data_IF_784568282885
#
_entry.id   IF_784568282885
#
_cell.length_a   1.000
_cell.length_b   1.000
_cell.length_c   1.000
_cell.angle_alpha   90.00
_cell.angle_beta   90.00
_cell.angle_gamma   90.00
#
_symmetry.space_group_name_H-M   'P 1'
#
loop_
_entity.id
_entity.type
_entity.pdbx_description
1 polymer ?
#
# COMPACT_ATOMS: atom_id res chain seq x y z
N UNK A 1 3.08 10.35 -7.90
CA UNK A 1 3.12 9.81 -6.77
C UNK A 1 2.41 8.89 -6.16
N UNK A 2 2.55 7.73 -5.23
CA UNK A 2 1.87 6.83 -4.62
C UNK A 2 0.38 6.98 -4.31
N UNK A 3 0.95 8.35 -4.10
CA UNK A 3 -0.67 9.12 -3.30
C UNK A 3 -1.37 10.31 -4.41
N UNK A 4 -2.07 9.67 -5.41
CA UNK A 4 -2.73 10.64 -6.13
C UNK A 4 -4.31 10.51 -5.78
N UNK A 5 -4.33 10.67 -4.35
CA UNK A 5 -6.11 10.25 -3.91
C UNK A 5 -6.91 11.17 -4.97
N UNK A 6 -6.71 12.45 -5.58
CA UNK A 6 -7.39 13.02 -6.47
C UNK A 6 -7.74 12.53 -7.63
N UNK A 7 -7.47 11.27 -8.04
CA UNK A 7 -7.26 10.45 -9.53
C UNK A 7 -7.71 8.74 -9.31
N UNK A 8 -7.52 8.38 -8.21
CA UNK A 8 -7.93 6.81 -7.96
C UNK A 8 -7.65 6.38 -6.32
N UNK A 9 -8.06 5.84 -6.09
CA UNK A 9 -8.79 5.33 -4.62
C UNK A 9 -6.77 4.89 -3.70
N UNK A 10 -6.77 3.91 -4.14
CA UNK A 10 -5.28 3.55 -4.61
C UNK A 10 -4.42 3.72 -5.49
N UNK A 11 -3.41 2.98 -5.16
CA UNK A 11 -2.09 3.13 -6.15
C UNK A 11 -2.02 1.86 -7.14
N UNK A 12 -1.92 1.00 -6.26
CA UNK A 12 -1.80 -0.46 -6.61
C UNK A 12 -2.85 -0.72 -7.28
N UNK A 13 -4.52 -0.45 -7.40
CA UNK A 13 -4.96 -1.06 -7.99
C UNK A 13 -5.20 0.04 -9.69
N UNK A 14 -4.96 0.86 -9.40
CA UNK A 14 -4.89 1.69 -10.36
C UNK A 14 -3.55 1.20 -11.47
N UNK A 15 -2.33 0.58 -10.73
CA UNK A 15 -1.57 0.42 -11.79
C UNK A 15 -2.11 -0.85 -12.42
N UNK A 16 -2.92 -2.17 -11.62
CA UNK A 16 -3.15 -3.06 -12.05
C UNK A 16 -4.11 -2.79 -13.62
N UNK A 17 -5.36 -1.57 -12.73
CA UNK A 17 -6.55 -0.98 -13.96
C UNK A 17 -6.24 -0.96 -15.48
N UNK A 18 -4.58 0.25 -15.12
CA UNK A 18 -3.70 0.65 -16.41
C UNK A 18 -2.96 -0.40 -17.49
N UNK A 19 -2.47 -1.69 -16.67
CA UNK A 19 -1.81 -2.96 -17.52
C UNK A 19 -3.08 -3.69 -18.07
N UNK A 20 -3.94 -3.62 -17.37
CA UNK A 20 -4.89 -4.61 -17.94
C UNK A 20 -5.71 -3.76 -19.10
N UNK A 21 -6.25 -2.64 -19.27
CA UNK A 21 -6.60 -1.63 -20.34
C UNK A 21 -5.75 -1.74 -21.34
N UNK A 22 -4.57 -1.81 -21.14
CA UNK A 22 -3.76 -2.23 -22.18
C UNK A 22 -3.46 -2.90 -22.71
N UNK A 23 -3.32 -4.46 -22.23
CA UNK A 23 -3.01 -5.98 -22.65
C UNK A 23 -4.29 -6.07 -22.99
N UNK A 24 -5.85 -5.64 -22.68
CA UNK A 24 -7.02 -6.03 -22.91
C UNK A 24 -7.36 -5.02 -24.21
N UNK A 25 -6.73 -4.26 -24.64
CA UNK A 25 -6.98 -2.86 -25.55
C UNK A 25 -8.12 -2.49 -25.46
N UNK A 26 -8.88 -2.42 -24.13
CA UNK A 26 -10.20 -1.69 -23.74
C UNK A 26 -10.08 -0.96 -22.82
N UNK A 27 -10.95 0.00 -22.57
CA UNK A 27 -10.86 0.87 -21.19
C UNK A 27 -12.04 0.74 -20.36
N UNK A 28 -11.01 0.20 -19.14
CA UNK A 28 -12.06 0.00 -17.34
C UNK A 28 -11.60 1.32 -17.06
N UNK A 29 -13.13 1.64 -16.59
CA UNK A 29 -13.69 2.52 -15.54
C UNK A 29 -12.68 2.62 -14.03
N UNK A 30 -12.23 3.85 -13.58
CA UNK A 30 -12.10 4.09 -12.38
C UNK A 30 -12.71 3.43 -11.45
N UNK A 31 -12.67 2.50 -10.54
CA UNK A 31 -13.47 2.66 -9.52
C UNK A 31 -14.38 0.96 -9.86
N UNK A 32 -14.09 0.41 -11.24
CA UNK A 32 -14.78 -0.67 -11.21
C UNK A 32 -13.82 -1.76 -11.05
N UNK A 33 -15.14 -2.75 -10.61
CA UNK A 33 -13.90 -4.21 -10.26
C UNK A 33 -13.47 -4.80 -11.08
N UNK A 34 -12.21 -4.73 -11.12
CA UNK A 34 -10.81 -5.33 -12.15
C UNK A 34 -11.66 -6.57 -12.16
N UNK A 35 -11.97 -7.12 -13.28
CA UNK A 35 -11.64 -8.83 -14.29
C UNK A 35 -10.56 -9.70 -13.79
N UNK A 36 -10.24 -10.38 -12.50
CA UNK A 36 -8.82 -10.91 -12.43
C UNK A 36 -8.77 -12.61 -12.76
N UNK A 37 -10.09 -13.17 -13.90
CA UNK A 37 -10.29 -14.22 -14.42
C UNK A 37 -9.17 -15.04 -15.20
N UNK A 38 -8.31 -13.83 -15.95
CA UNK A 38 -7.14 -14.46 -16.52
C UNK A 38 -5.65 -13.85 -16.25
N UNK A 39 -5.49 -13.98 -14.29
CA UNK A 39 -4.36 -13.23 -13.82
C UNK A 39 -4.53 -14.92 -12.50
N UNK A 40 -2.89 -15.19 -13.26
CA UNK A 40 -2.20 -15.90 -12.47
C UNK A 40 -1.78 -15.52 -11.36
N UNK A 41 -0.98 -14.54 -11.52
CA UNK A 41 -0.43 -13.73 -9.91
C UNK A 41 -0.67 -12.46 -10.05
N UNK A 42 -0.11 -11.42 -8.81
CA UNK A 42 -0.02 -10.40 -8.85
C UNK A 42 1.24 -10.20 -7.65
N UNK A 43 2.51 -9.56 -8.07
CA UNK A 43 3.57 -9.36 -7.36
C UNK A 43 3.36 -7.70 -7.13
N UNK A 44 3.02 -7.17 -5.75
CA UNK A 44 3.01 -5.58 -5.39
C UNK A 44 4.12 -5.40 -4.63
N UNK A 45 5.01 -4.87 -5.14
CA UNK A 45 5.98 -3.90 -4.22
C UNK A 45 5.61 -2.39 -4.40
N UNK A 46 6.11 -1.71 -3.51
CA UNK A 46 5.30 -0.52 -3.60
C UNK A 46 6.86 0.56 -1.79
N UNK A 47 6.82 1.49 -2.48
CA UNK A 47 7.81 2.53 -1.24
C UNK A 47 6.71 2.99 -0.44
N UNK A 48 5.31 2.49 -0.23
CA UNK A 48 4.43 3.23 0.65
C UNK A 48 4.68 3.16 2.09
N UNK A 49 4.99 1.54 2.94
CA UNK A 49 5.40 1.33 4.27
C UNK A 49 6.75 2.21 4.66
N UNK A 50 7.42 2.28 3.68
CA UNK A 50 9.06 2.91 3.98
C UNK A 50 8.96 4.39 3.80
N UNK A 51 8.00 5.03 2.70
CA UNK A 51 8.00 6.58 2.90
C UNK A 51 7.07 7.24 4.25
N UNK A 52 5.57 5.82 4.96
CA UNK A 52 5.05 6.40 6.05
C UNK A 52 6.22 6.16 6.68
N UNK A 53 6.81 5.45 7.05
CA UNK A 53 8.26 5.22 8.28
C UNK A 53 8.76 6.83 8.26
N UNK A 54 9.15 7.25 7.40
CA UNK A 54 10.33 8.02 7.24
C UNK A 54 9.38 9.55 7.61
N UNK A 55 8.65 9.88 7.02
CA UNK A 55 7.19 11.22 7.12
C UNK A 55 6.75 10.77 8.27
N UNK A 56 6.77 9.96 9.25
CA UNK A 56 6.21 9.33 10.87
C UNK A 56 4.90 9.74 10.39
N UNK A 57 4.09 9.12 9.02
CA UNK A 57 3.14 8.72 8.72
C UNK A 57 2.12 7.90 9.16
N UNK A 58 1.98 7.61 11.16
CA UNK A 58 1.27 6.22 10.94
C UNK A 58 0.35 6.47 11.97
N UNK A 59 -0.36 5.40 12.07
CA UNK A 59 -1.14 5.22 13.37
C UNK A 59 -1.12 5.55 14.69
N UNK A 60 -2.11 5.60 15.57
CA UNK A 60 -1.75 5.62 17.04
C UNK A 60 -1.43 4.17 17.65
N UNK A 61 -0.71 3.77 18.21
CA UNK A 61 -0.24 2.63 18.58
C UNK A 61 -0.03 2.27 20.33
N UNK A 62 -0.27 1.30 20.87
CA UNK A 62 0.68 0.91 22.48
C UNK A 62 1.09 0.08 22.64
N UNK A 63 2.58 0.36 23.22
CA UNK A 63 3.22 -0.85 23.72
C UNK A 63 3.03 -1.52 25.25
N UNK A 64 2.43 -2.79 24.87
CA UNK A 64 2.64 -3.67 26.33
C UNK A 64 3.71 -4.47 26.14
N UNK A 65 4.19 -4.08 27.47
CA UNK A 65 5.63 -4.75 27.85
C UNK A 65 5.59 -5.51 29.42
N UNK A 66 6.16 -6.53 29.34
CA UNK A 66 6.61 -6.76 30.92
C UNK A 66 7.00 -5.58 31.81
N UNK A 67 6.46 -5.84 33.19
CA UNK A 67 7.13 -5.15 34.24
C UNK A 67 8.87 -5.07 34.46
N UNK A 68 9.41 -3.90 34.02
CA UNK A 68 10.65 -3.82 34.53
C UNK A 68 11.38 -3.50 32.98
N UNK A 69 10.73 -3.48 31.86
CA UNK A 69 11.48 -3.73 30.44
C UNK A 69 10.83 -2.08 29.94
N UNK A 70 10.75 -0.92 30.33
CA UNK A 70 9.91 0.40 29.81
C UNK A 70 11.13 0.92 29.19
N UNK A 71 12.30 0.72 29.06
CA UNK A 71 13.36 1.26 28.53
C UNK A 71 13.73 0.63 27.18
N UNK A 72 13.57 -0.55 26.89
CA UNK A 72 13.84 -1.72 25.98
C UNK A 72 14.48 -0.85 25.03
N UNK A 73 13.05 -0.20 24.18
CA UNK A 73 12.60 0.85 23.05
C UNK A 73 13.76 1.96 23.39
N UNK A 74 14.52 2.74 24.13
CA UNK A 74 15.40 3.41 24.47
C UNK A 74 16.32 3.08 24.76
N UNK A 75 16.88 1.77 24.73
CA UNK A 75 18.13 1.57 24.93
C UNK A 75 18.97 0.76 23.83
N UNK A 76 18.27 0.49 22.80
CA UNK A 76 18.56 0.56 21.25
C UNK A 76 19.69 0.25 20.90
N UNK A 77 20.32 -0.29 21.60
CA UNK A 77 21.68 -0.74 21.03
C UNK A 77 22.00 -2.59 21.26
#
# INVERSE_FOLDING_TARGET
>A
ISQDRANYQDAPTEGIRRVLGTVLNTTISCGEVLKTDELEYIRLSTTFATNALLERNGTKHALLITKGFRDLLLIGN
#
